data_IF_895506583720
#
_entry.id   IF_895506583720
#
_cell.length_a   1.000
_cell.length_b   1.000
_cell.length_c   1.000
_cell.angle_alpha   90.00
_cell.angle_beta   90.00
_cell.angle_gamma   90.00
#
_symmetry.space_group_name_H-M   'P 1'
#
loop_
_entity.id
_entity.type
_entity.pdbx_description
1 polymer ?
#
# COMPACT_ATOMS: atom_id res chain seq x y z
N UNK A 1 -9.31 -48.49 -18.19
CA UNK A 1 -9.05 -47.51 -19.35
C UNK A 1 -9.85 -46.99 -19.88
N UNK A 2 -10.50 -45.41 -19.35
CA UNK A 2 -11.23 -44.47 -19.64
C UNK A 2 -10.87 -43.68 -20.78
N UNK A 3 -11.45 -43.83 -22.22
CA UNK A 3 -10.96 -43.08 -23.08
C UNK A 3 -11.95 -41.65 -22.61
N UNK A 4 -10.81 -40.77 -22.38
CA UNK A 4 -11.02 -39.10 -22.52
C UNK A 4 -11.81 -38.63 -23.77
N UNK A 5 -13.07 -38.11 -24.31
CA UNK A 5 -13.45 -37.69 -25.07
C UNK A 5 -13.25 -36.52 -25.50
N UNK A 6 -12.67 -35.92 -26.66
CA UNK A 6 -11.69 -35.20 -27.30
C UNK A 6 -13.00 -33.82 -27.63
N UNK A 7 -12.90 -32.65 -26.64
CA UNK A 7 -13.72 -31.75 -26.44
C UNK A 7 -13.35 -30.60 -27.85
N UNK A 8 -13.95 -30.89 -29.01
CA UNK A 8 -13.63 -30.01 -30.46
C UNK A 8 -14.13 -28.51 -30.40
N UNK A 9 -13.41 -27.80 -29.83
CA UNK A 9 -13.65 -26.55 -29.89
C UNK A 9 -14.55 -25.77 -31.20
N UNK A 10 -15.48 -25.16 -31.58
CA UNK A 10 -15.72 -24.43 -32.56
C UNK A 10 -14.94 -24.09 -33.14
N UNK A 11 -14.89 -24.40 -34.55
CA UNK A 11 -13.81 -23.85 -35.40
C UNK A 11 -13.83 -21.94 -35.19
N UNK A 12 -12.67 -21.79 -35.24
CA UNK A 12 -12.45 -20.15 -35.65
C UNK A 12 -12.94 -19.56 -36.66
N UNK A 13 -13.48 -18.33 -36.08
CA UNK A 13 -14.31 -18.13 -37.59
C UNK A 13 -13.26 -17.53 -38.49
N UNK A 14 -13.23 -17.32 -39.86
CA UNK A 14 -12.53 -17.06 -40.91
C UNK A 14 -12.24 -15.38 -40.14
N UNK A 15 -11.21 -15.21 -40.39
CA UNK A 15 -10.81 -13.38 -40.86
C UNK A 15 -11.46 -13.36 -41.78
N UNK A 16 -11.87 -11.28 -41.19
CA UNK A 16 -13.06 -10.48 -41.89
C UNK A 16 -12.09 -10.16 -42.83
N UNK A 17 -12.20 -10.22 -44.26
CA UNK A 17 -11.86 -9.49 -45.92
C UNK A 17 -11.45 -7.61 -45.62
N UNK A 18 -10.63 -7.58 -46.28
CA UNK A 18 -9.77 -5.86 -46.60
C UNK A 18 -10.44 -5.16 -46.61
N UNK A 19 -11.88 -5.73 -47.50
CA UNK A 19 -12.88 -4.55 -47.64
C UNK A 19 -13.90 -4.14 -46.58
N UNK A 20 -13.48 -5.53 -45.72
CA UNK A 20 -15.04 -5.41 -44.93
C UNK A 20 -14.29 -4.19 -43.90
N UNK A 21 -12.66 -4.54 -43.68
CA UNK A 21 -12.45 -3.65 -42.93
C UNK A 21 -12.08 -1.82 -43.34
N UNK A 22 -12.12 -1.81 -44.58
CA UNK A 22 -12.26 -0.57 -45.16
C UNK A 22 -13.65 0.05 -45.23
N UNK A 23 -14.80 -0.94 -45.25
CA UNK A 23 -15.96 -0.51 -45.09
C UNK A 23 -16.36 0.30 -43.30
N UNK A 24 -15.36 -0.30 -42.57
CA UNK A 24 -15.83 -0.42 -41.53
C UNK A 24 -15.12 1.27 -40.98
N UNK A 25 -14.10 1.49 -41.26
CA UNK A 25 -12.86 1.99 -41.46
C UNK A 25 -13.57 3.51 -41.79
N UNK A 26 -14.06 3.39 -43.22
CA UNK A 26 -14.84 4.85 -43.80
C UNK A 26 -16.50 5.06 -43.19
N UNK A 27 -17.03 4.31 -42.83
CA UNK A 27 -18.21 4.11 -41.97
C UNK A 27 -18.18 4.71 -40.74
N UNK A 28 -16.74 4.94 -39.88
CA UNK A 28 -16.92 5.60 -38.62
C UNK A 28 -16.95 6.96 -38.66
N UNK A 29 -17.42 7.53 -37.62
CA UNK A 29 -17.82 8.56 -37.39
C UNK A 29 -16.53 9.43 -37.04
N UNK A 30 -15.92 10.31 -37.74
CA UNK A 30 -14.67 11.38 -37.59
C UNK A 30 -14.49 11.77 -35.76
N UNK A 31 -15.65 12.04 -34.87
CA UNK A 31 -15.13 12.39 -34.02
C UNK A 31 -16.34 11.22 -32.86
N UNK A 32 -15.61 9.84 -33.21
CA UNK A 32 -15.83 8.87 -32.46
C UNK A 32 -14.79 8.38 -31.16
N UNK A 33 -15.42 8.67 -29.97
CA UNK A 33 -14.81 8.96 -28.71
C UNK A 33 -13.41 7.93 -28.48
N UNK A 34 -13.79 7.04 -28.85
CA UNK A 34 -12.82 5.37 -28.70
C UNK A 34 -11.39 5.63 -29.73
N UNK A 35 -11.52 6.79 -31.12
CA UNK A 35 -10.41 6.99 -31.96
C UNK A 35 -10.43 8.59 -31.64
N UNK A 36 -10.73 9.33 -31.17
CA UNK A 36 -10.10 10.44 -30.38
C UNK A 36 -9.23 10.46 -29.21
N UNK A 37 -8.32 9.98 -29.41
CA UNK A 37 -6.75 10.18 -29.05
C UNK A 37 -7.28 11.74 -27.97
N UNK A 38 -6.91 10.99 -26.54
CA UNK A 38 -6.64 12.28 -25.49
C UNK A 38 -5.87 13.56 -25.95
N UNK A 39 -6.52 14.60 -26.22
CA UNK A 39 -5.92 15.94 -26.50
C UNK A 39 -4.20 15.36 -25.80
N UNK A 40 -3.13 15.44 -26.49
CA UNK A 40 -2.02 15.52 -26.02
C UNK A 40 -1.31 16.48 -25.76
N UNK A 41 -0.96 16.61 -23.95
CA UNK A 41 -0.59 18.13 -23.70
C UNK A 41 0.24 18.78 -24.57
N UNK A 42 0.20 20.16 -24.93
CA UNK A 42 0.95 20.66 -25.91
C UNK A 42 2.36 20.76 -25.90
N UNK A 43 2.82 20.09 -26.84
CA UNK A 43 4.00 19.53 -27.65
C UNK A 43 5.00 21.02 -27.30
N UNK A 44 5.93 20.74 -26.45
CA UNK A 44 7.51 21.51 -26.43
C UNK A 44 8.03 21.09 -27.54
N UNK A 45 8.78 21.84 -28.51
CA UNK A 45 9.32 21.78 -29.52
C UNK A 45 10.71 20.96 -29.33
N UNK A 46 10.78 19.77 -29.09
CA UNK A 46 11.83 19.09 -28.99
C UNK A 46 11.72 17.21 -28.70
N UNK A 47 11.42 16.42 -29.17
CA UNK A 47 11.70 15.32 -28.72
C UNK A 47 11.27 14.30 -27.60
N UNK A 48 10.14 13.62 -28.48
CA UNK A 48 9.99 11.80 -27.89
C UNK A 48 10.54 11.40 -26.40
N UNK A 49 9.42 12.01 -25.85
CA UNK A 49 9.65 11.58 -24.54
C UNK A 49 8.20 11.41 -23.58
N UNK A 50 7.76 10.06 -23.55
CA UNK A 50 6.29 9.23 -22.80
C UNK A 50 7.45 8.68 -21.77
N UNK A 51 8.14 9.96 -21.00
CA UNK A 51 8.98 9.60 -19.71
C UNK A 51 8.55 10.55 -18.92
N UNK A 52 8.53 10.65 -17.33
CA UNK A 52 8.61 11.52 -16.97
C UNK A 52 9.75 12.58 -17.34
N UNK A 53 9.33 13.66 -16.74
CA UNK A 53 10.66 14.38 -17.29
C UNK A 53 11.94 14.63 -16.32
N UNK A 54 12.91 14.72 -17.25
CA UNK A 54 14.30 14.55 -16.49
C UNK A 54 14.07 15.41 -15.62
N UNK A 55 14.41 14.73 -14.14
CA UNK A 55 14.15 15.19 -12.98
C UNK A 55 12.67 15.38 -12.31
N UNK A 56 11.96 14.81 -12.63
CA UNK A 56 10.60 14.64 -11.96
C UNK A 56 10.18 13.26 -11.05
N UNK A 57 10.81 12.33 -11.85
CA UNK A 57 11.59 10.71 -10.86
C UNK A 57 12.35 10.93 -9.95
N UNK A 58 13.11 11.72 -10.11
CA UNK A 58 14.53 12.05 -8.66
C UNK A 58 13.63 12.79 -7.56
N UNK A 59 12.46 13.55 -8.37
CA UNK A 59 12.20 14.34 -7.16
C UNK A 59 11.08 13.25 -6.33
N UNK A 60 10.81 12.81 -7.22
CA UNK A 60 9.32 11.84 -6.78
C UNK A 60 10.21 10.86 -5.93
N UNK A 61 11.58 10.07 -6.23
CA UNK A 61 12.04 9.50 -5.55
C UNK A 61 12.57 9.86 -3.90
N UNK A 62 12.81 11.13 -4.03
CA UNK A 62 13.45 11.87 -2.67
C UNK A 62 12.50 12.10 -1.88
N UNK A 63 10.90 12.57 -2.80
CA UNK A 63 10.07 12.18 -2.00
C UNK A 63 9.70 10.91 -0.98
N UNK A 64 9.90 10.11 -1.92
CA UNK A 64 9.14 9.03 -1.40
C UNK A 64 10.14 8.29 -0.49
N UNK A 65 11.78 8.48 -0.16
CA UNK A 65 12.59 8.39 0.67
C UNK A 65 12.37 9.10 1.71
N UNK A 66 11.90 10.46 1.52
CA UNK A 66 11.40 11.32 2.71
C UNK A 66 10.75 10.58 3.99
N UNK A 67 9.57 10.14 3.05
CA UNK A 67 8.02 9.43 4.00
C UNK A 67 8.64 8.42 4.35
N UNK A 68 9.68 7.59 3.71
CA UNK A 68 9.99 6.15 4.12
C UNK A 68 10.94 6.24 5.20
N UNK A 69 11.40 7.00 5.33
CA UNK A 69 12.46 7.69 6.69
C UNK A 69 11.04 8.35 7.85
N UNK A 70 10.32 8.81 7.72
CA UNK A 70 9.80 9.38 8.72
C UNK A 70 8.61 8.34 9.02
N UNK A 71 8.02 7.43 8.26
CA UNK A 71 7.64 6.25 8.74
C UNK A 71 8.34 5.29 9.58
N UNK A 72 9.69 5.13 8.46
CA UNK A 72 10.52 4.33 9.84
C UNK A 72 10.83 4.93 10.99
N UNK A 73 10.82 6.11 11.36
CA UNK A 73 11.17 7.11 12.58
C UNK A 73 10.24 6.79 12.93
N UNK A 74 8.65 6.97 13.01
CA UNK A 74 7.47 6.93 13.60
C UNK A 74 7.63 5.37 13.99
N UNK A 75 7.34 4.84 13.50
CA UNK A 75 7.48 3.05 13.60
C UNK A 75 8.26 2.65 15.13
N UNK A 76 10.11 2.90 15.13
CA UNK A 76 10.83 3.05 16.07
C UNK A 76 10.32 3.75 16.96
N UNK A 77 9.81 4.97 17.11
CA UNK A 77 9.47 5.55 18.25
C UNK A 77 8.43 4.92 18.89
N UNK A 78 7.09 4.80 18.34
CA UNK A 78 5.89 4.00 18.66
C UNK A 78 6.57 2.27 19.68
N UNK A 79 7.29 1.53 18.95
CA UNK A 79 7.94 0.52 19.62
C UNK A 79 8.90 0.87 21.08
N UNK A 80 9.74 2.00 20.90
CA UNK A 80 10.25 2.45 22.13
C UNK A 80 9.30 2.72 23.26
N UNK A 81 7.75 3.50 22.54
CA UNK A 81 7.08 3.70 24.05
C UNK A 81 6.45 2.65 24.06
N UNK A 82 6.03 0.98 23.64
CA UNK A 82 5.36 0.58 23.81
C UNK A 82 5.99 -0.25 25.30
N UNK A 83 7.53 -0.29 24.83
CA UNK A 83 8.70 -0.68 25.65
C UNK A 83 8.56 0.25 27.08
N UNK A 84 8.72 1.11 26.72
CA UNK A 84 8.71 2.09 28.00
C UNK A 84 7.34 2.09 28.66
N UNK A 85 6.25 1.69 28.19
CA UNK A 85 5.03 1.43 29.08
C UNK A 85 4.58 0.29 29.58
N UNK A 86 5.25 -1.33 28.98
CA UNK A 86 5.39 -2.21 29.43
C UNK A 86 6.43 -1.99 31.28
N UNK A 87 7.31 -1.75 31.13
CA UNK A 87 8.58 -1.16 32.06
C UNK A 87 7.59 -0.87 33.32
N UNK A 88 7.10 0.69 32.75
CA UNK A 88 5.87 0.92 33.91
C UNK A 88 5.20 0.28 34.51
N UNK A 89 4.24 -0.27 33.70
CA UNK A 89 3.36 -0.79 34.67
C UNK A 89 3.85 -2.45 35.27
N UNK A 90 4.86 -2.40 34.62
CA UNK A 90 6.12 -3.99 36.03
C UNK A 90 6.37 -3.27 37.06
N UNK A 91 6.76 -2.33 37.25
CA UNK A 91 7.70 -1.09 38.43
C UNK A 91 6.13 -0.73 39.15
N UNK A 92 4.68 0.01 38.30
CA UNK A 92 3.44 -0.08 38.94
C UNK A 92 2.92 -0.92 40.37
N UNK A 93 3.20 -2.57 39.54
CA UNK A 93 2.85 -3.95 39.94
C UNK A 93 3.46 -3.85 41.29
N UNK A 94 4.93 -3.88 40.89
CA UNK A 94 6.26 -4.36 41.81
C UNK A 94 5.96 -3.18 42.93
N UNK A 95 5.51 -1.75 43.25
CA UNK A 95 4.95 -0.69 44.38
C UNK A 95 4.10 -1.22 45.02
N UNK A 96 3.02 -1.33 44.19
CA UNK A 96 1.77 -1.89 44.65
C UNK A 96 1.74 -2.61 45.50
N UNK A 97 2.81 -4.47 45.11
CA UNK A 97 2.84 -5.50 45.93
C UNK A 97 3.60 -5.09 47.12
N UNK A 98 4.55 -4.33 46.80
CA UNK A 98 5.64 -3.86 48.18
C UNK A 98 4.59 -2.92 49.08
N UNK A 99 3.54 -1.91 48.63
CA UNK A 99 2.79 -1.33 49.69
C UNK A 99 1.89 -2.40 50.54
N UNK A 100 1.33 -2.97 49.68
CA UNK A 100 0.30 -3.97 50.53
C UNK A 100 1.17 -4.97 51.58
N UNK A 101 2.65 -5.40 51.14
CA UNK A 101 3.45 -6.11 52.13
C UNK A 101 3.49 -4.61 53.57
N UNK A 102 4.27 -3.98 53.22
CA UNK A 102 3.97 -2.72 53.94
C UNK A 102 2.60 -2.43 55.31
N UNK A 103 2.07 -2.51 54.08
CA UNK A 103 0.41 -2.44 55.36
C UNK A 103 0.15 -3.75 56.15
N UNK A 104 -0.26 -5.03 55.50
CA UNK A 104 0.10 -6.22 56.37
C UNK A 104 1.70 -6.09 57.76
N UNK A 105 2.66 -5.56 57.55
CA UNK A 105 3.91 -5.53 58.62
C UNK A 105 3.08 -3.89 59.85
N UNK A 106 2.59 -3.21 58.92
CA UNK A 106 2.24 -2.12 60.20
C UNK A 106 1.25 -2.23 60.80
N UNK A 107 0.21 -3.39 60.06
CA UNK A 107 -0.81 -3.91 60.73
C UNK A 107 -0.20 -4.81 62.18
N UNK A 108 0.23 -5.67 61.94
CA UNK A 108 1.05 -6.71 62.93
C UNK A 108 1.76 -5.96 63.84
N UNK A 109 2.37 -4.90 63.31
CA UNK A 109 3.13 -3.91 64.24
C UNK A 109 2.25 -3.26 65.76
N UNK A 110 0.98 -2.76 65.13
CA UNK A 110 0.08 -2.20 65.67
C UNK A 110 -0.67 -3.10 66.65
N UNK A 111 -0.64 -4.53 65.92
CA UNK A 111 -1.19 -5.36 66.53
C UNK A 111 -0.60 -6.51 68.05
N UNK A 112 1.04 -6.04 67.46
CA UNK A 112 1.63 -6.65 68.43
C UNK A 112 1.90 -5.25 70.10
N UNK A 113 1.67 -4.04 69.43
CA UNK A 113 2.02 -3.41 70.15
C UNK A 113 1.16 -2.62 71.52
N UNK A 114 0.02 -3.24 71.13
CA UNK A 114 -1.52 -2.54 71.95
C UNK A 114 -1.76 -4.10 72.38
#
# INVERSE_FOLDING_TARGET
MTSKAKRVLPTRPEPPTVEQVLADVGGTRPADPVLLLPAEPPRTPGGDHDGPAPGQEAAEEEERERLYRQSRGYVEMNRRLREARGQLAEKCEELRRAGAALERDMAEMRQKAF
#
